data_IF_639729256701
#
_entry.id   IF_639729256701
#
_cell.length_a   1.000
_cell.length_b   1.000
_cell.length_c   1.000
_cell.angle_alpha   90.00
_cell.angle_beta   90.00
_cell.angle_gamma   90.00
#
_symmetry.space_group_name_H-M   'P 1'
#
loop_
_entity.id
_entity.type
_entity.pdbx_description
1 polymer ?
#
# COMPACT_ATOMS: atom_id res chain seq x y z
N UNK A 1 -7.72 21.63 0.75
CA UNK A 1 -7.70 22.21 -0.42
C UNK A 1 -6.87 23.63 -0.59
N UNK A 2 -6.47 24.62 0.16
CA UNK A 2 -5.55 25.62 0.27
C UNK A 2 -3.99 25.32 0.11
N UNK A 3 -4.09 24.68 0.75
CA UNK A 3 -2.66 24.11 0.58
C UNK A 3 -2.02 23.41 -0.75
N UNK A 4 -2.73 22.78 -1.19
CA UNK A 4 -2.65 21.91 -2.31
C UNK A 4 -2.85 22.86 -3.63
N UNK A 5 -3.32 24.03 -3.20
CA UNK A 5 -3.55 24.94 -4.86
C UNK A 5 -2.20 25.93 -4.17
N UNK A 6 -2.13 26.41 -3.30
CA UNK A 6 -0.69 26.68 -2.75
C UNK A 6 0.48 26.25 -3.74
N UNK A 7 0.66 24.74 -3.22
CA UNK A 7 2.00 23.69 -4.10
C UNK A 7 1.94 24.06 -5.39
N UNK A 8 0.94 23.49 -6.04
CA UNK A 8 0.58 23.34 -7.49
C UNK A 8 0.94 24.77 -8.25
N UNK A 9 0.89 26.05 -7.08
CA UNK A 9 1.06 26.99 -7.98
C UNK A 9 3.07 27.47 -7.63
N UNK A 10 3.18 27.00 -6.83
CA UNK A 10 4.82 27.54 -6.53
C UNK A 10 5.40 26.15 -7.44
N UNK A 11 5.20 25.12 -7.59
CA UNK A 11 5.68 23.89 -8.73
C UNK A 11 6.14 24.74 -9.84
N UNK A 12 4.74 25.33 -9.91
CA UNK A 12 4.37 26.16 -11.89
C UNK A 12 5.24 27.17 -11.70
N UNK A 13 5.72 27.90 -10.40
CA UNK A 13 6.87 29.11 -10.75
C UNK A 13 8.15 28.28 -10.52
N UNK A 14 8.37 27.07 -10.27
CA UNK A 14 9.94 26.52 -9.84
C UNK A 14 10.15 26.37 -8.69
N UNK A 15 9.34 26.71 -7.83
CA UNK A 15 9.52 26.84 -6.67
C UNK A 15 9.71 25.38 -5.90
N UNK A 16 10.42 24.33 -6.45
CA UNK A 16 10.06 22.71 -5.73
C UNK A 16 10.20 22.88 -4.09
N UNK A 17 10.87 23.56 -3.08
CA UNK A 17 10.98 23.42 -2.13
C UNK A 17 9.88 24.24 -1.67
N UNK A 18 9.04 25.27 -1.86
CA UNK A 18 7.95 25.69 -1.19
C UNK A 18 6.70 24.59 -1.69
N UNK A 19 6.98 24.22 -2.60
CA UNK A 19 6.05 23.19 -3.31
C UNK A 19 5.91 22.03 -2.30
N UNK A 20 7.31 21.40 -2.65
CA UNK A 20 7.30 20.08 -1.12
C UNK A 20 6.98 20.91 0.39
N UNK A 21 6.97 21.73 1.05
CA UNK A 21 6.92 22.45 2.18
C UNK A 21 4.99 22.04 2.33
N UNK A 22 4.51 22.74 0.91
CA UNK A 22 3.47 23.57 0.94
C UNK A 22 2.28 21.49 1.04
N UNK A 23 2.65 20.88 -0.12
CA UNK A 23 2.39 19.54 0.04
C UNK A 23 2.59 18.37 1.00
N UNK A 24 3.48 18.62 1.62
CA UNK A 24 3.35 18.30 3.22
C UNK A 24 2.97 18.66 4.09
N UNK A 25 2.60 19.78 4.56
CA UNK A 25 1.22 20.75 5.05
C UNK A 25 -0.20 20.10 4.89
N UNK A 26 -0.16 20.26 3.68
CA UNK A 26 -1.38 19.60 3.32
C UNK A 26 -1.70 18.08 3.44
N UNK A 27 -0.30 16.55 3.56
CA UNK A 27 -0.31 15.46 3.81
C UNK A 27 -0.44 15.51 5.36
N UNK A 28 -0.05 16.72 6.30
CA UNK A 28 -0.04 16.10 7.55
C UNK A 28 -1.52 16.60 8.20
N UNK A 29 -1.97 17.53 7.38
CA UNK A 29 -3.60 18.03 7.76
C UNK A 29 -4.61 16.61 7.73
N UNK A 30 -4.43 16.34 6.13
CA UNK A 30 -4.89 15.14 5.78
C UNK A 30 -4.93 14.18 6.38
N UNK A 31 -3.53 14.05 6.97
CA UNK A 31 -3.40 12.81 8.02
C UNK A 31 -3.59 12.73 9.66
N UNK A 32 -4.09 13.68 9.99
CA UNK A 32 -4.38 14.44 11.21
C UNK A 32 -6.10 14.23 10.66
N UNK A 33 -6.79 14.56 10.19
CA UNK A 33 -8.02 14.66 9.88
C UNK A 33 -8.46 12.99 9.46
N UNK A 34 -7.66 12.11 8.96
CA UNK A 34 -8.31 10.75 8.74
C UNK A 34 -8.93 10.33 9.84
N UNK A 35 -9.41 10.78 10.83
CA UNK A 35 -10.57 9.76 11.40
C UNK A 35 -11.74 8.97 11.41
N UNK A 36 -11.41 8.53 10.07
CA UNK A 36 -12.25 8.03 9.54
C UNK A 36 -13.01 7.61 7.83
N UNK A 37 -12.15 8.67 7.27
CA UNK A 37 -12.15 8.40 5.89
C UNK A 37 -10.43 8.40 5.70
N UNK A 38 -10.43 7.09 4.45
CA UNK A 38 -9.19 6.91 4.62
C UNK A 38 -8.60 8.27 3.17
N UNK A 39 -7.33 8.68 3.54
CA UNK A 39 -6.67 9.25 2.68
C UNK A 39 -6.31 8.55 1.30
N UNK A 40 -7.03 9.27 0.31
CA UNK A 40 -7.05 8.63 -0.82
C UNK A 40 -5.58 8.50 -1.66
N UNK A 41 -5.14 7.41 -2.42
CA UNK A 41 -3.72 7.97 -3.46
C UNK A 41 -3.80 9.15 -4.27
N UNK A 42 -4.83 9.83 -4.42
CA UNK A 42 -5.19 10.87 -5.08
C UNK A 42 -4.88 12.27 -4.32
N UNK A 43 -5.26 11.59 -2.79
CA UNK A 43 -4.59 12.81 -1.75
C UNK A 43 -2.95 13.02 -1.32
N UNK A 44 -2.67 11.46 -1.57
CA UNK A 44 -1.46 12.08 -1.43
C UNK A 44 0.39 11.87 -2.52
N UNK A 45 -0.75 11.38 -3.70
CA UNK A 45 0.02 11.39 -5.06
C UNK A 45 0.79 13.01 -5.11
N UNK A 46 0.77 13.81 -5.07
CA UNK A 46 1.07 15.12 -5.24
C UNK A 46 2.25 15.16 -4.65
N UNK A 47 2.18 14.64 -2.83
CA UNK A 47 3.53 15.14 -2.15
C UNK A 47 4.67 14.04 -2.44
N UNK A 48 3.92 12.58 -3.03
CA UNK A 48 5.26 11.31 -3.06
C UNK A 48 5.69 11.64 -4.19
N UNK A 49 4.89 12.64 -5.56
CA UNK A 49 5.68 13.13 -6.82
C UNK A 49 6.82 13.78 -6.50
N UNK A 50 6.96 14.84 -5.32
CA UNK A 50 7.58 15.73 -5.24
C UNK A 50 9.08 15.08 -4.19
N UNK A 51 8.43 13.96 -3.26
CA UNK A 51 9.54 13.27 -2.37
C UNK A 51 10.25 12.57 -3.47
N UNK A 52 10.03 11.59 -3.96
CA UNK A 52 10.16 10.57 -4.85
C UNK A 52 11.71 10.73 -5.60
N UNK A 53 12.15 12.25 -6.26
CA UNK A 53 13.40 12.77 -6.47
C UNK A 53 14.22 12.61 -5.59
N UNK A 54 14.34 13.46 -4.04
CA UNK A 54 14.58 13.33 -3.49
C UNK A 54 15.36 12.71 -2.13
N UNK A 55 14.15 11.56 -2.41
CA UNK A 55 14.32 10.28 -1.48
C UNK A 55 15.14 9.07 -2.49
N UNK A 56 14.89 9.34 -3.96
CA UNK A 56 16.33 8.28 -4.70
C UNK A 56 17.46 8.66 -4.87
N UNK A 57 17.65 10.45 -4.26
CA UNK A 57 18.71 10.48 -4.51
C UNK A 57 19.36 10.25 -3.00
N UNK A 58 18.84 9.01 -1.94
CA UNK A 58 19.42 8.66 -0.79
C UNK A 58 19.60 9.91 0.71
N UNK A 59 18.77 10.76 0.57
CA UNK A 59 18.23 11.44 1.59
C UNK A 59 17.51 10.51 2.01
N UNK A 60 17.78 10.27 3.65
CA UNK A 60 17.80 9.07 4.36
C UNK A 60 16.00 9.32 5.15
N UNK A 61 16.14 10.73 5.04
CA UNK A 61 14.83 11.85 6.04
C UNK A 61 13.80 11.55 4.67
N UNK A 62 14.21 11.85 3.54
CA UNK A 62 13.31 11.71 2.50
C UNK A 62 12.97 10.13 2.55
N UNK A 63 13.25 9.96 2.33
CA UNK A 63 13.04 7.78 2.70
C UNK A 63 12.20 8.10 3.49
N UNK A 64 12.47 8.58 4.97
CA UNK A 64 11.54 8.13 5.94
C UNK A 64 10.13 8.54 5.65
N UNK A 65 10.57 9.73 4.82
CA UNK A 65 8.89 10.53 4.61
C UNK A 65 8.14 9.84 3.79
N UNK A 66 9.22 9.40 2.86
CA UNK A 66 8.43 8.57 1.81
C UNK A 66 7.81 7.68 1.79
N UNK A 67 8.38 6.74 2.93
CA UNK A 67 7.61 5.49 3.20
C UNK A 67 6.50 5.40 4.46
N UNK A 68 6.65 6.70 4.80
CA UNK A 68 5.26 7.24 6.07
C UNK A 68 3.97 7.55 4.81
N UNK A 69 4.25 8.41 4.07
CA UNK A 69 3.37 8.83 3.16
C UNK A 69 2.91 7.99 2.12
N UNK A 70 3.55 7.04 1.45
CA UNK A 70 3.38 5.90 0.57
C UNK A 70 2.53 5.05 1.86
N UNK A 71 2.61 5.21 3.07
CA UNK A 71 1.39 3.60 3.85
C UNK A 71 0.10 4.33 3.72
N UNK A 72 0.31 5.74 3.49
CA UNK A 72 -1.42 6.29 3.84
C UNK A 72 -2.00 5.55 2.24
N UNK A 73 -0.67 6.09 1.29
CA UNK A 73 -1.44 5.79 -0.27
C UNK A 73 -1.87 4.37 -0.60
N UNK A 74 -1.34 3.20 -0.21
CA UNK A 74 -1.52 1.82 -0.05
C UNK A 74 -3.02 1.33 0.75
N UNK A 75 -3.56 2.24 1.59
CA UNK A 75 -4.18 1.42 2.73
C UNK A 75 -5.77 1.12 1.56
N UNK A 76 -6.04 -0.10 1.34
CA UNK A 76 -7.19 -0.25 0.65
C UNK A 76 -8.43 -0.92 1.58
N UNK A 77 -9.27 -0.27 2.13
CA UNK A 77 -10.42 -1.46 2.84
C UNK A 77 -9.70 -2.77 3.25
N UNK A 78 -9.12 -3.62 2.08
CA UNK A 78 -8.86 -4.59 2.42
C UNK A 78 -7.99 -5.29 2.98
N UNK A 79 -6.70 -4.60 2.93
CA UNK A 79 -5.30 -4.35 3.68
C UNK A 79 -5.53 -4.25 4.78
N UNK A 80 -6.19 -2.94 5.21
CA UNK A 80 -6.96 -2.78 6.42
C UNK A 80 -7.58 -3.84 7.22
N UNK A 81 -8.11 -4.83 6.59
CA UNK A 81 -8.97 -5.83 7.25
C UNK A 81 -8.27 -7.04 7.59
N UNK A 82 -7.32 -7.00 6.38
CA UNK A 82 -6.18 -7.91 6.39
C UNK A 82 -5.54 -8.40 7.65
N UNK A 83 -5.19 -6.71 7.97
CA UNK A 83 -3.65 -6.22 8.91
C UNK A 83 -4.45 -6.63 10.41
N UNK A 84 -5.66 -6.12 10.26
CA UNK A 84 -6.64 -6.24 11.61
C UNK A 84 -6.90 -7.66 11.99
N UNK A 85 -7.04 -8.46 10.79
CA UNK A 85 -6.91 -9.92 11.27
C UNK A 85 -6.23 -10.75 12.01
N UNK A 86 -4.95 -10.52 10.40
CA UNK A 86 -3.48 -10.93 11.73
C UNK A 86 -2.87 -10.80 12.35
N UNK A 87 -3.38 -9.31 13.55
CA UNK A 87 -3.09 -8.28 14.45
C UNK A 87 -3.91 -9.68 15.55
N UNK A 88 -5.20 -10.06 15.45
CA UNK A 88 -5.69 -10.63 16.28
C UNK A 88 -4.90 -11.70 16.23
N UNK A 89 -5.13 -12.68 15.31
CA UNK A 89 -3.67 -14.20 15.08
C UNK A 89 -2.25 -14.13 16.27
N UNK A 90 -1.90 -12.84 15.49
CA UNK A 90 -0.74 -12.68 15.75
C UNK A 90 -0.45 -12.48 17.47
N UNK A 91 -1.76 -12.19 18.31
CA UNK A 91 -1.72 -11.31 19.41
C UNK A 91 -2.10 -12.64 20.43
N UNK A 92 -1.25 -13.70 20.87
CA UNK A 92 -0.91 -15.06 21.69
C UNK A 92 -1.55 -14.60 22.98
N UNK A 93 -1.84 -13.41 23.36
CA UNK A 93 -2.49 -12.94 24.27
C UNK A 93 -4.24 -12.51 24.22
N UNK A 94 -4.65 -13.29 25.57
CA UNK A 94 -5.98 -12.82 25.16
C UNK A 94 -6.84 -10.94 25.76
N UNK A 95 -5.68 -10.78 26.72
CA UNK A 95 -5.95 -9.49 26.80
C UNK A 95 -5.30 -7.85 25.31
N UNK A 96 -4.82 -8.69 24.93
CA UNK A 96 -4.10 -8.03 23.44
C UNK A 96 -4.61 -7.78 22.49
N UNK A 97 -5.56 -8.93 22.38
CA UNK A 97 -6.58 -9.37 21.33
C UNK A 97 -8.33 -8.93 22.09
N UNK A 98 -8.14 -8.47 22.91
CA UNK A 98 -9.63 -7.32 23.54
C UNK A 98 -9.24 -6.19 23.18
N UNK A 99 -8.03 -5.73 23.59
CA UNK A 99 -7.33 -4.36 23.10
C UNK A 99 -7.57 -4.08 21.85
N UNK A 100 -7.48 -4.90 20.76
CA UNK A 100 -7.35 -4.65 19.41
C UNK A 100 -8.86 -4.84 18.82
N UNK A 101 -9.82 -5.91 19.70
CA UNK A 101 -11.31 -5.87 19.38
C UNK A 101 -11.87 -4.35 19.93
N UNK A 102 -11.41 -3.56 20.91
CA UNK A 102 -12.10 -2.20 21.64
C UNK A 102 -11.67 -1.29 20.44
N UNK A 103 -10.36 -1.54 19.86
CA UNK A 103 -10.20 -0.27 19.04
C UNK A 103 -11.17 -0.49 17.60
N UNK A 104 -10.88 -1.42 17.26
CA UNK A 104 -12.09 -1.47 16.01
C UNK A 104 -13.19 -1.60 15.95
N UNK A 105 -13.97 -1.64 17.54
CA UNK A 105 -15.14 -1.61 17.42
C UNK A 105 -15.38 0.00 17.59
N UNK A 106 -14.70 0.42 18.40
CA UNK A 106 -14.65 2.02 18.71
C UNK A 106 -14.85 2.90 16.98
N UNK A 107 -13.66 2.32 15.80
CA UNK A 107 -13.56 2.73 14.61
C UNK A 107 -14.69 2.46 13.92
N UNK A 108 -15.49 1.32 13.87
CA UNK A 108 -16.90 0.80 13.66
C UNK A 108 -17.86 1.99 14.04
N UNK A 109 -17.85 2.37 15.38
CA UNK A 109 -19.07 3.56 15.64
C UNK A 109 -18.87 5.08 15.29
N UNK A 110 -17.11 5.20 15.15
CA UNK A 110 -17.25 6.61 14.59
C UNK A 110 -17.26 6.49 13.00
N UNK A 111 -17.64 5.28 12.15
CA UNK A 111 -17.74 5.30 10.97
C UNK A 111 -19.38 5.51 10.65
N UNK A 112 -20.18 4.24 11.76
CA UNK A 112 -21.44 4.42 11.64
C UNK A 112 -22.21 6.08 11.69
N UNK A 113 -21.82 6.65 12.70
CA UNK A 113 -22.00 7.85 12.98
C UNK A 113 -21.55 9.05 11.74
N UNK A 114 -20.64 9.49 11.01
CA UNK A 114 -20.25 9.73 10.15
C UNK A 114 -21.18 9.71 9.29
N UNK A 115 -21.32 8.40 8.56
CA UNK A 115 -22.59 8.36 7.79
C UNK A 115 -24.04 8.57 7.91
N UNK A 116 -24.31 8.53 9.36
CA UNK A 116 -25.49 8.91 10.01
C UNK A 116 -25.68 10.53 10.06
N UNK A 117 -24.70 11.30 10.17
CA UNK A 117 -24.42 12.35 10.18
C UNK A 117 -24.78 13.33 8.53
N UNK A 118 -23.74 12.56 8.02
CA UNK A 118 -23.55 12.71 5.85
C UNK A 118 -25.33 12.98 5.64
N UNK A 119 -26.20 11.50 6.16
CA UNK A 119 -27.55 11.68 5.64
C UNK A 119 -28.12 12.40 6.28
N UNK A 120 -28.56 13.00 7.99
CA UNK A 120 -29.13 13.97 8.50
C UNK A 120 -28.78 15.51 8.15
N UNK A 121 -27.36 15.47 7.70
CA UNK A 121 -27.15 16.68 6.72
C UNK A 121 -27.34 17.51 5.79
N UNK A 122 -27.71 15.79 4.62
CA UNK A 122 -28.19 15.87 3.62
C UNK A 122 -29.82 15.82 3.43
N UNK A 123 -30.59 16.04 4.40
CA UNK A 123 -31.95 15.67 4.92
C UNK A 123 -32.49 17.42 5.10
N UNK A 124 -33.22 17.62 3.89
CA UNK A 124 -33.84 19.26 3.68
C UNK A 124 -35.04 19.43 4.99
N UNK A 125 -35.29 18.52 5.58
CA UNK A 125 -36.33 18.44 7.06
C UNK A 125 -35.96 18.10 8.09
N UNK A 126 -34.78 17.86 8.08
CA UNK A 126 -33.59 17.99 9.42
C UNK A 126 -33.42 18.98 10.67
N UNK A 127 -34.01 19.06 11.41
CA UNK A 127 -33.55 20.36 12.28
C UNK A 127 -32.28 20.85 12.72
N UNK A 128 -32.46 21.90 12.83
CA UNK A 128 -30.63 22.43 13.16
C UNK A 128 -30.20 21.62 14.78
N UNK A 129 -31.31 21.17 15.54
CA UNK A 129 -31.10 20.29 16.73
C UNK A 129 -30.23 18.94 16.61
N UNK A 130 -31.01 18.28 15.63
CA UNK A 130 -30.81 16.97 14.92
C UNK A 130 -29.03 17.39 14.10
N UNK A 131 -29.13 18.05 13.63
CA UNK A 131 -27.50 18.46 13.02
C UNK A 131 -26.80 18.39 13.83
N UNK A 132 -26.76 19.03 14.85
CA UNK A 132 -25.84 19.51 16.08
C UNK A 132 -26.07 18.54 16.98
N UNK A 133 -26.89 17.68 17.17
CA UNK A 133 -26.95 16.22 17.89
C UNK A 133 -26.23 14.84 17.03
N UNK A 134 -26.10 15.39 15.92
CA UNK A 134 -25.59 14.46 15.02
C UNK A 134 -23.81 14.37 15.24
N UNK A 135 -23.03 15.48 15.13
CA UNK A 135 -21.92 16.69 14.92
C UNK A 135 -21.31 16.03 16.46
N UNK A 136 -22.11 16.18 17.66
CA UNK A 136 -21.41 15.90 19.00
C UNK A 136 -21.98 14.66 19.32
N UNK A 137 -22.34 13.52 18.49
CA UNK A 137 -22.05 12.29 18.61
C UNK A 137 -20.88 11.86 17.87
N UNK A 138 -20.51 12.21 17.01
CA UNK A 138 -19.34 11.98 16.20
C UNK A 138 -18.08 12.56 17.09
N UNK A 139 -17.99 13.43 17.62
CA UNK A 139 -17.02 14.07 18.67
C UNK A 139 -16.98 13.24 19.68
N UNK A 140 -17.97 12.81 20.41
CA UNK A 140 -17.98 12.05 21.60
C UNK A 140 -17.38 10.42 21.29
N UNK A 141 -17.70 9.82 20.04
CA UNK A 141 -17.34 8.93 19.57
C UNK A 141 -15.79 8.86 19.64
N UNK A 142 -15.47 10.02 18.45
CA UNK A 142 -13.77 10.22 18.54
C UNK A 142 -12.90 10.51 19.80
N UNK A 143 -13.44 11.29 20.78
CA UNK A 143 -13.02 10.98 21.67
C UNK A 143 -13.08 9.71 22.46
N UNK A 144 -13.94 8.80 21.87
CA UNK A 144 -13.77 7.95 22.87
C UNK A 144 -12.48 6.63 22.24
N UNK A 145 -12.71 6.82 20.96
CA UNK A 145 -11.80 6.19 19.84
C UNK A 145 -10.62 6.66 20.69
N UNK A 146 -9.99 7.89 20.77
CA UNK A 146 -8.56 8.51 21.31
C UNK A 146 -8.17 7.90 22.73
N UNK A 147 -9.33 7.56 23.34
CA UNK A 147 -9.06 7.02 24.71
C UNK A 147 -8.84 5.43 24.79
N UNK A 148 -9.24 4.44 23.66
CA UNK A 148 -9.13 3.77 23.70
C UNK A 148 -7.99 2.82 22.95
N UNK A 149 -7.11 4.03 21.95
CA UNK A 149 -5.73 3.79 21.22
C UNK A 149 -4.89 3.93 22.21
N UNK A 150 -5.00 4.48 22.97
CA UNK A 150 -4.17 5.00 24.23
C UNK A 150 -4.37 4.00 25.20
N UNK A 151 -5.03 3.16 26.21
CA UNK A 151 -5.05 1.72 26.58
C UNK A 151 -4.72 0.85 25.69
N UNK A 152 -4.63 0.69 24.71
CA UNK A 152 -4.45 -0.46 23.98
C UNK A 152 -3.06 -0.37 23.77
N UNK A 153 -2.43 1.05 23.12
CA UNK A 153 -1.07 0.68 23.25
C UNK A 153 -0.40 0.92 24.43
N UNK A 154 -0.75 1.02 26.01
CA UNK A 154 -0.32 0.75 27.19
C UNK A 154 -0.31 -0.77 27.26
N UNK A 155 -1.33 -1.50 26.86
CA UNK A 155 -1.68 -2.80 27.18
C UNK A 155 -0.62 -4.05 26.31
N UNK A 156 -0.17 -3.23 24.82
CA UNK A 156 0.05 -4.38 23.94
C UNK A 156 1.54 -3.69 23.59
N UNK A 157 2.07 -2.71 24.55
CA UNK A 157 3.69 -1.94 24.25
C UNK A 157 3.48 -1.66 22.70
N UNK A 158 4.98 -0.82 22.85
CA UNK A 158 4.87 -0.50 21.04
C UNK A 158 5.11 -1.55 20.10
N UNK A 159 5.11 -2.88 20.33
CA UNK A 159 4.74 -3.94 19.13
C UNK A 159 3.50 -4.02 18.10
N UNK A 160 2.51 -3.49 19.24
CA UNK A 160 1.34 -3.25 18.66
C UNK A 160 0.36 -2.08 18.25
N UNK A 161 1.79 -1.33 18.86
CA UNK A 161 0.79 0.04 17.99
C UNK A 161 0.87 0.30 16.84
N UNK A 162 2.04 -0.41 16.12
CA UNK A 162 2.38 -0.26 14.68
C UNK A 162 1.15 -1.31 13.78
N UNK A 163 0.20 -2.48 14.54
CA UNK A 163 -1.02 -2.76 14.10
C UNK A 163 -2.39 -2.08 13.83
N UNK A 164 -2.03 -1.01 14.72
CA UNK A 164 -3.45 -0.43 14.92
C UNK A 164 -3.37 1.24 14.33
N UNK A 165 -1.88 1.73 13.95
CA UNK A 165 -2.00 3.06 13.48
C UNK A 165 -1.54 2.56 11.83
N UNK A 166 -2.37 3.35 11.04
CA UNK A 166 -1.92 2.67 9.53
C UNK A 166 -0.15 3.65 9.48
N UNK A 167 0.36 3.83 10.46
CA UNK A 167 1.77 4.76 10.02
C UNK A 167 2.52 4.36 11.25
N UNK A 168 3.51 3.01 10.78
CA UNK A 168 4.65 2.57 11.33
C UNK A 168 5.55 3.57 10.72
N UNK A 169 6.22 4.26 11.38
CA UNK A 169 7.85 4.72 11.15
C UNK A 169 8.95 3.93 10.80
N UNK A 170 9.49 4.42 9.76
CA UNK A 170 10.33 3.72 9.02
C UNK A 170 11.25 2.68 10.22
N UNK A 171 11.91 3.37 11.15
CA UNK A 171 12.33 2.51 11.97
C UNK A 171 11.73 1.68 12.83
N UNK A 172 10.38 1.77 12.92
CA UNK A 172 9.90 0.36 14.10
C UNK A 172 9.54 -0.97 12.96
N UNK A 173 9.63 -0.40 11.83
CA UNK A 173 9.21 -1.40 10.69
C UNK A 173 10.70 -1.99 10.22
N UNK A 174 11.88 -1.86 10.34
CA UNK A 174 13.16 -1.57 9.93
C UNK A 174 13.44 -2.61 11.62
N UNK A 175 12.92 -2.54 12.90
CA UNK A 175 13.33 -3.17 13.77
C UNK A 175 12.28 -4.46 14.61
N UNK A 176 11.12 -4.12 13.26
CA UNK A 176 10.24 -5.69 13.15
C UNK A 176 10.75 -6.80 12.04
N UNK A 177 11.29 -6.59 11.53
CA UNK A 177 12.63 -7.48 10.27
C UNK A 177 13.41 -8.24 10.81
N UNK A 178 13.04 -9.59 10.80
CA UNK A 178 14.08 -10.75 10.95
C UNK A 178 15.38 -10.27 10.28
N UNK A 179 16.61 -10.95 11.03
CA UNK A 179 17.92 -10.84 9.82
C UNK A 179 17.56 -11.89 8.31
N UNK A 180 17.88 -11.39 7.43
CA UNK A 180 17.66 -12.34 5.69
C UNK A 180 15.79 -11.43 5.60
N UNK A 181 15.15 -11.00 6.54
CA UNK A 181 13.84 -10.64 5.83
C UNK A 181 14.27 -8.89 4.93
N UNK A 182 13.29 -8.60 4.05
CA UNK A 182 13.21 -7.30 3.83
C UNK A 182 11.92 -7.05 3.12
N UNK A 183 11.70 -5.73 3.05
CA UNK A 183 9.91 -5.38 3.03
C UNK A 183 10.47 -4.44 1.68
N UNK A 184 8.80 -4.81 1.02
CA UNK A 184 9.06 -3.62 -0.38
C UNK A 184 7.58 -3.34 -0.25
N UNK A 185 7.32 -2.15 -0.44
CA UNK A 185 6.23 -1.39 -0.45
C UNK A 185 6.20 -0.99 -1.90
N UNK A 186 4.99 -1.14 -2.74
CA UNK A 186 4.88 -0.46 -4.08
C UNK A 186 3.89 0.55 -3.83
N UNK A 187 3.83 1.79 -5.02
CA UNK A 187 3.20 2.66 -4.45
C UNK A 187 3.31 3.39 -6.26
N UNK A 188 1.51 3.86 -6.48
CA UNK A 188 1.47 4.36 -8.18
C UNK A 188 0.98 5.31 -7.52
N UNK A 189 1.56 6.74 -8.43
CA UNK A 189 1.31 8.28 -8.23
C UNK A 189 0.26 8.41 -9.06
N UNK A 190 0.02 10.43 -9.26
CA UNK A 190 -0.46 10.60 -10.69
C UNK A 190 0.16 10.43 -11.99
N UNK A 191 -0.21 9.94 -12.93
CA UNK A 191 0.14 9.34 -14.12
C UNK A 191 0.82 8.40 -14.57
N UNK A 192 0.54 7.37 -13.26
CA UNK A 192 0.65 5.86 -13.63
C UNK A 192 2.11 5.35 -13.27
N UNK A 193 2.74 6.74 -12.74
CA UNK A 193 4.05 6.56 -12.12
C UNK A 193 4.35 5.75 -10.59
N UNK A 194 4.93 4.26 -10.87
CA UNK A 194 5.67 3.50 -9.77
C UNK A 194 6.69 3.65 -8.96
N UNK A 195 6.48 3.61 -8.12
CA UNK A 195 7.99 3.27 -6.73
C UNK A 195 7.81 2.24 -6.25
N UNK A 196 9.26 2.15 -5.73
CA UNK A 196 9.14 1.02 -4.68
C UNK A 196 9.83 1.80 -3.63
N UNK A 197 9.51 1.69 -2.38
CA UNK A 197 10.10 1.67 -1.03
C UNK A 197 10.82 0.27 -0.25
N UNK A 198 11.88 -0.25 -0.69
CA UNK A 198 12.45 -1.44 0.00
C UNK A 198 13.36 -0.92 1.31
N UNK A 199 13.13 -1.76 1.90
CA UNK A 199 14.00 -1.76 3.24
C UNK A 199 14.34 -3.32 3.80
N UNK A 200 15.64 -3.08 4.37
CA UNK A 200 16.34 -4.10 5.37
C UNK A 200 16.01 -3.71 6.82
N UNK A 201 16.80 -4.35 7.61
CA UNK A 201 17.29 -4.39 9.13
C UNK A 201 17.49 -2.69 9.48
N UNK A 202 18.56 -2.56 7.94
CA UNK A 202 19.31 -1.15 8.34
C UNK A 202 19.62 -0.28 7.20
N UNK A 203 18.96 -0.57 6.38
CA UNK A 203 19.36 -0.06 4.80
C UNK A 203 17.94 0.49 4.26
N UNK A 204 17.26 1.40 4.09
CA UNK A 204 16.07 1.80 3.04
C UNK A 204 16.08 2.30 1.90
N UNK A 205 15.84 2.44 0.72
CA UNK A 205 15.49 3.10 -0.73
C UNK A 205 14.50 3.14 -1.15
N UNK A 206 14.34 4.02 -2.24
CA UNK A 206 12.83 4.59 -3.25
C UNK A 206 13.95 3.97 -4.20
N UNK A 207 12.70 3.89 -5.18
CA UNK A 207 13.86 3.77 -6.72
C UNK A 207 12.11 3.77 -7.40
N UNK A 208 11.83 4.14 -8.63
CA UNK A 208 11.15 4.32 -9.81
C UNK A 208 11.02 2.83 -10.60
N UNK A 209 9.75 2.50 -10.79
CA UNK A 209 9.60 1.62 -11.04
C UNK A 209 10.06 1.36 -12.75
N UNK A 210 10.61 0.59 -13.58
CA UNK A 210 10.85 0.43 -15.33
C UNK A 210 9.88 0.47 -15.85
N UNK A 211 8.22 0.34 -15.32
CA UNK A 211 7.44 0.34 -15.96
C UNK A 211 5.96 1.27 -15.38
N UNK A 212 5.44 1.90 -15.94
CA UNK A 212 4.32 2.64 -15.30
C UNK A 212 3.23 1.60 -15.42
N UNK A 213 1.91 1.93 -14.52
CA UNK A 213 0.85 1.10 -13.95
C UNK A 213 0.16 0.32 -15.00
N UNK A 214 -0.13 1.25 -15.92
CA UNK A 214 -0.86 0.27 -17.31
C UNK A 214 0.33 -0.98 -17.85
N UNK A 215 1.28 -0.51 -17.96
CA UNK A 215 2.52 -1.64 -18.66
C UNK A 215 2.36 -2.64 -17.46
N UNK A 216 2.36 -2.44 -16.28
CA UNK A 216 2.26 -3.69 -15.53
C UNK A 216 1.13 -4.16 -15.61
N UNK A 217 0.34 -3.41 -15.30
CA UNK A 217 -1.07 -3.86 -15.50
C UNK A 217 -1.78 -5.05 -16.74
N UNK A 218 -0.67 -4.44 -17.84
CA UNK A 218 -0.94 -5.36 -19.12
C UNK A 218 0.18 -6.66 -18.94
N UNK A 219 1.14 -7.05 -18.76
CA UNK A 219 1.78 -7.68 -18.11
C UNK A 219 1.43 -8.95 -17.33
N UNK A 220 1.23 -8.35 -15.77
CA UNK A 220 0.37 -8.79 -14.97
C UNK A 220 -1.34 -10.10 -15.38
N UNK A 221 -1.67 -9.25 -16.58
CA UNK A 221 -2.91 -10.03 -16.88
C UNK A 221 -2.26 -11.31 -18.29
N UNK A 222 -1.16 -10.80 -19.04
CA UNK A 222 -0.68 -12.09 -19.67
C UNK A 222 -0.27 -12.84 -18.59
N UNK A 223 0.57 -12.39 -17.68
CA UNK A 223 1.16 -13.62 -17.04
C UNK A 223 -0.19 -14.30 -16.39
N UNK A 224 -0.83 -13.94 -15.91
CA UNK A 224 -2.94 -14.27 -15.17
C UNK A 224 -3.27 -15.34 -16.47
N UNK A 225 -3.03 -14.65 -17.64
CA UNK A 225 -4.03 -15.52 -18.52
C UNK A 225 -3.18 -16.66 -18.79
N UNK A 226 -2.19 -17.13 -18.23
CA UNK A 226 -2.03 -19.35 -18.02
C UNK A 226 -2.80 -19.65 -17.29
N UNK A 227 -3.38 -19.08 -16.65
CA UNK A 227 -4.37 -19.82 -15.63
C UNK A 227 -5.50 -19.54 -16.19
N UNK A 228 -6.38 -19.84 -16.98
CA UNK A 228 -7.45 -20.03 -18.15
C UNK A 228 -6.68 -20.13 -18.99
N UNK A 229 -8.05 -21.23 -19.10
CA UNK A 229 -8.16 -22.52 -20.04
C UNK A 229 -9.06 -21.83 -21.21
N UNK A 230 -7.98 -21.62 -22.80
CA UNK A 230 -9.08 -21.34 -23.81
C UNK A 230 -9.42 -22.23 -24.53
N UNK A 231 -10.77 -21.94 -24.99
CA UNK A 231 -11.68 -23.09 -26.09
C UNK A 231 -10.86 -22.70 -27.46
N UNK A 232 -10.21 -24.02 -28.45
CA UNK A 232 -9.53 -23.91 -29.78
C UNK A 232 -10.06 -24.90 -29.87
N UNK A 233 -11.11 -24.22 -31.36
CA UNK A 233 -11.69 -24.76 -32.55
C UNK A 233 -10.66 -25.25 -33.26
N UNK A 234 -10.18 -26.98 -33.45
CA UNK A 234 -9.83 -27.30 -34.64
C UNK A 234 -10.10 -27.81 -35.77
N UNK A 235 -9.40 -27.92 -36.90
CA UNK A 235 -10.05 -27.47 -38.34
C UNK A 235 -10.58 -28.62 -38.41
N UNK A 236 -11.23 -29.66 -38.02
CA UNK A 236 -12.47 -30.77 -37.72
C UNK A 236 -13.67 -30.02 -37.19
N UNK A 237 -13.85 -28.80 -36.54
CA UNK A 237 -15.19 -28.31 -35.69
C UNK A 237 -14.87 -29.17 -34.47
N UNK A 238 -13.99 -29.88 -33.86
CA UNK A 238 -14.22 -29.87 -32.45
C UNK A 238 -13.40 -28.94 -31.64
N UNK A 239 -13.99 -28.87 -30.57
CA UNK A 239 -12.86 -28.09 -29.33
C UNK A 239 -12.48 -28.77 -28.62
N UNK A 240 -11.03 -28.06 -27.96
CA UNK A 240 -10.61 -28.49 -27.37
C UNK A 240 -9.79 -27.13 -25.86
N UNK A 241 -9.86 -27.15 -24.73
CA UNK A 241 -9.80 -26.43 -23.97
C UNK A 241 -8.00 -27.06 -23.34
N UNK A 242 -7.44 -25.50 -23.69
CA UNK A 242 -6.19 -25.76 -23.80
C UNK A 242 -5.66 -24.42 -22.37
N UNK A 243 -4.70 -24.85 -21.75
CA UNK A 243 -4.52 -23.51 -21.46
C UNK A 243 -2.87 -22.75 -22.20
N UNK A 244 -2.83 -22.09 -22.15
CA UNK A 244 -1.75 -21.14 -22.67
C UNK A 244 -0.49 -21.20 -22.18
N UNK A 245 0.85 -21.37 -22.34
CA UNK A 245 2.35 -21.41 -22.38
C UNK A 245 2.44 -20.04 -21.06
N UNK A 246 2.88 -20.25 -20.16
CA UNK A 246 3.50 -19.40 -19.24
C UNK A 246 3.80 -18.58 -20.04
N UNK A 247 4.12 -17.35 -19.24
CA UNK A 247 5.03 -16.14 -20.55
C UNK A 247 6.36 -15.85 -19.83
N UNK A 248 7.03 -16.48 -19.82
CA UNK A 248 8.29 -16.40 -19.00
C UNK A 248 9.15 -15.12 -19.22
N UNK A 249 9.03 -14.68 -20.48
CA UNK A 249 9.72 -13.22 -20.88
C UNK A 249 8.62 -12.31 -20.37
N UNK A 250 8.04 -11.98 -20.44
CA UNK A 250 6.86 -11.11 -20.00
C UNK A 250 7.09 -10.91 -18.38
N UNK A 251 7.24 -11.93 -17.33
CA UNK A 251 7.74 -12.24 -16.22
C UNK A 251 8.85 -11.83 -16.25
N UNK A 252 10.19 -11.83 -16.48
CA UNK A 252 11.53 -11.55 -16.60
C UNK A 252 11.45 -10.07 -16.62
N UNK A 253 10.40 -9.47 -17.90
CA UNK A 253 10.42 -8.43 -18.06
C UNK A 253 9.75 -7.81 -16.56
N UNK A 254 8.37 -7.97 -16.13
CA UNK A 254 7.94 -7.43 -14.99
C UNK A 254 8.80 -7.24 -13.86
N UNK A 255 9.78 -8.70 -13.71
CA UNK A 255 11.12 -8.49 -12.43
C UNK A 255 11.66 -7.60 -12.36
N UNK A 256 12.50 -7.49 -13.67
CA UNK A 256 13.55 -6.48 -13.90
C UNK A 256 12.55 -5.14 -13.91
N UNK A 257 11.44 -4.61 -14.10
CA UNK A 257 10.65 -3.55 -13.63
C UNK A 257 10.26 -2.74 -12.64
N UNK A 258 10.08 -4.26 -11.99
CA UNK A 258 9.64 -3.94 -9.89
C UNK A 258 11.22 -4.04 -9.59
N UNK A 259 11.90 -4.72 -9.45
CA UNK A 259 12.88 -5.20 -8.70
C UNK A 259 13.90 -4.88 -8.92
N UNK A 260 14.69 -4.21 -10.41
CA UNK A 260 15.95 -4.30 -11.13
C UNK A 260 17.01 -3.01 -10.18
N UNK A 261 16.09 -2.10 -9.68
CA UNK A 261 17.01 -1.21 -9.51
C UNK A 261 17.60 -1.90 -7.64
N UNK A 262 16.86 -3.32 -6.75
CA UNK A 262 17.03 -3.52 -5.69
C UNK A 262 17.30 -5.02 -6.23
N UNK A 263 17.80 -5.72 -7.50
CA UNK A 263 17.86 -7.28 -7.01
C UNK A 263 19.22 -7.31 -6.55
N UNK A 264 20.22 -7.05 -6.39
CA UNK A 264 20.88 -7.73 -5.35
C UNK A 264 20.19 -7.96 -4.30
N UNK A 265 19.76 -6.66 -3.40
CA UNK A 265 19.27 -6.75 -2.28
C UNK A 265 18.21 -7.62 -2.31
N UNK A 266 17.24 -7.94 -3.38
CA UNK A 266 16.22 -9.15 -3.45
C UNK A 266 17.00 -10.47 -3.57
N UNK A 267 17.52 -10.91 -3.79
CA UNK A 267 18.58 -12.15 -4.24
C UNK A 267 18.94 -12.80 -3.06
N UNK A 268 19.65 -11.53 -2.25
CA UNK A 268 20.19 -11.51 -0.74
C UNK A 268 19.14 -12.21 0.13
N UNK A 269 17.78 -11.81 0.22
CA UNK A 269 16.83 -11.89 1.23
C UNK A 269 16.87 -13.44 1.03
N UNK A 270 16.54 -13.73 2.34
CA UNK A 270 15.26 -14.99 2.72
C UNK A 270 14.52 -15.06 2.89
N UNK A 271 13.88 -13.75 2.69
CA UNK A 271 12.26 -13.72 3.09
C UNK A 271 12.08 -11.94 2.49
N UNK A 272 11.22 -11.95 1.30
CA UNK A 272 11.03 -10.96 1.20
C UNK A 272 9.49 -10.71 1.29
N UNK A 273 8.72 -9.30 1.95
CA UNK A 273 7.45 -9.15 2.40
C UNK A 273 7.20 -8.30 1.22
N UNK A 274 5.99 -8.42 0.70
CA UNK A 274 5.90 -7.27 -0.56
C UNK A 274 4.19 -6.60 -0.24
N UNK A 275 4.41 -5.15 0.06
CA UNK A 275 2.71 -4.82 0.28
C UNK A 275 2.62 -3.88 -1.13
N UNK A 276 1.88 -4.91 -2.06
CA UNK A 276 1.51 -4.78 -3.83
C UNK A 276 0.16 -3.52 -3.82
N UNK A 277 0.23 -3.01 -4.82
CA UNK A 277 -0.44 -2.14 -5.26
C UNK A 277 -1.21 -1.66 -6.67
N UNK A 278 -2.31 -1.22 -6.97
CA UNK A 278 -3.06 -1.21 -8.12
C UNK A 278 -3.02 -2.91 -8.61
N UNK A 279 -2.16 -2.84 -9.66
CA UNK A 279 -2.65 -3.93 -10.88
C UNK A 279 -1.11 -5.41 -10.16
N UNK A 280 -0.90 -5.17 -9.39
CA UNK A 280 0.14 -5.86 -8.31
C UNK A 280 -0.58 -6.49 -7.34
N UNK A 281 -1.45 -6.28 -6.84
CA UNK A 281 -2.60 -7.55 -5.89
C UNK A 281 -2.92 -8.40 -6.97
N UNK A 282 -2.71 -8.64 -7.94
CA UNK A 282 -3.19 -9.89 -8.85
C UNK A 282 -2.12 -10.57 -9.26
N UNK A 283 -0.89 -10.28 -8.59
CA UNK A 283 0.09 -10.95 -9.20
C UNK A 283 0.49 -11.84 -8.45
N UNK A 284 1.03 -13.07 -9.21
CA UNK A 284 1.51 -13.99 -8.26
C UNK A 284 2.74 -14.20 -8.20
N UNK A 285 3.20 -13.05 -7.17
CA UNK A 285 4.85 -12.85 -6.73
C UNK A 285 5.84 -14.01 -6.88
N UNK A 286 5.29 -15.49 -6.77
CA UNK A 286 6.27 -16.65 -6.87
C UNK A 286 6.30 -16.90 -8.25
N UNK A 287 5.94 -16.40 -9.11
CA UNK A 287 6.07 -16.75 -10.10
C UNK A 287 7.03 -16.08 -11.26
N UNK A 288 7.72 -14.96 -10.82
CA UNK A 288 8.60 -14.07 -11.30
C UNK A 288 10.06 -14.63 -11.14
N UNK A 289 10.46 -15.14 -11.97
CA UNK A 289 12.09 -15.55 -12.36
C UNK A 289 13.25 -14.67 -11.50
N UNK A 290 13.32 -15.19 -10.34
CA UNK A 290 14.35 -14.44 -9.48
C UNK A 290 15.97 -13.79 -10.55
N UNK A 291 15.94 -14.78 -11.37
CA UNK A 291 17.38 -15.15 -12.07
C UNK A 291 16.90 -14.69 -13.47
N UNK A 292 17.63 -13.83 -14.52
CA UNK A 292 17.66 -14.11 -15.67
C UNK A 292 17.67 -15.34 -16.27
N UNK A 293 16.65 -15.23 -16.91
CA UNK A 293 16.32 -16.58 -17.64
C UNK A 293 16.87 -16.31 -19.24
N UNK A 294 18.15 -16.85 -18.93
CA UNK A 294 18.99 -17.26 -20.51
C UNK A 294 18.56 -18.30 -21.10
N UNK A 295 18.45 -18.83 -22.54
CA UNK A 295 18.75 -19.30 -22.86
C UNK A 295 18.53 -20.94 -22.35
N UNK A 296 20.01 -20.99 -21.44
CA UNK A 296 19.87 -22.25 -20.53
C UNK A 296 18.94 -22.82 -19.22
N UNK A 297 18.87 -21.61 -18.61
CA UNK A 297 17.82 -21.02 -17.87
C UNK A 297 16.63 -21.54 -18.77
N UNK A 298 15.91 -21.34 -19.38
CA UNK A 298 14.82 -21.68 -20.06
C UNK A 298 14.56 -22.93 -20.63
N UNK A 299 15.48 -23.65 -21.12
CA UNK A 299 15.77 -25.02 -21.57
C UNK A 299 15.82 -26.33 -20.20
N UNK A 300 16.28 -25.27 -18.99
CA UNK A 300 16.21 -26.50 -17.55
C UNK A 300 14.68 -25.73 -16.94
N UNK A 301 14.31 -25.02 -17.10
CA UNK A 301 12.69 -24.86 -16.31
C UNK A 301 11.85 -24.93 -17.35
N UNK A 302 12.19 -25.65 -18.44
CA UNK A 302 10.78 -26.47 -19.58
C UNK A 302 11.07 -27.99 -18.78
N UNK A 303 12.23 -28.41 -19.15
CA UNK A 303 12.81 -30.04 -18.87
C UNK A 303 12.41 -30.45 -17.50
N UNK A 304 12.21 -28.96 -16.42
CA UNK A 304 11.63 -29.69 -14.95
C UNK A 304 10.40 -30.16 -14.91
N UNK A 305 9.71 -29.31 -16.18
CA UNK A 305 7.97 -29.89 -16.10
C UNK A 305 7.64 -30.81 -16.72
N UNK A 306 8.75 -31.46 -17.57
CA UNK A 306 8.62 -32.93 -18.47
C UNK A 306 8.97 -34.10 -17.24
N UNK A 307 9.12 -34.10 -15.73
CA UNK A 307 9.30 -35.13 -15.26
C UNK A 307 7.59 -34.66 -14.17
#
# INVERSE_FOLDING_TARGET
AMWRTKGRAQQALGDENGALESEKTSFDIINRQTDGSPATRLDVAPYLSLLAPLAIEGDQTKVADFFQAASVAVETATARTVAQVAARFASGNDETAAAIRSVQDAEREVRRLKVREAVVLAAQEASDDEKRQATLAIIGAENTLKAVKASASAVTGQKAGAFISSETPLKDLQAALRPGEIYVRFVFVGDGIGYAAITSGDDARVYKLGMDEASIKASVDKIRGFTNAVEITLPDGSSVRRRPPFRVDDASALYKALFGPADTLVQGAQHVIIEPAGPLFSLPFAALPIQGFDDAGRAAFVASRGQ
#
